data_IF_424002226983
#
_entry.id   IF_424002226983
#
_cell.length_a   1.000
_cell.length_b   1.000
_cell.length_c   1.000
_cell.angle_alpha   90.00
_cell.angle_beta   90.00
_cell.angle_gamma   90.00
#
_symmetry.space_group_name_H-M   'P 1'
#
loop_
_entity.id
_entity.type
_entity.pdbx_description
1 polymer ?
#
# COMPACT_ATOMS: atom_id res chain seq x y z
N UNK A 1 -1.62 9.68 26.78
CA UNK A 1 -0.33 9.30 27.33
C UNK A 1 0.55 8.93 26.74
N UNK A 2 1.87 9.37 26.05
CA UNK A 2 2.50 8.46 25.49
C UNK A 2 3.21 7.55 26.32
N UNK A 3 3.52 6.50 26.06
CA UNK A 3 3.85 5.17 27.02
C UNK A 3 5.48 5.05 26.27
N UNK A 4 6.21 5.99 27.24
CA UNK A 4 7.81 5.26 26.71
C UNK A 4 8.02 4.15 27.78
N UNK A 5 8.34 3.24 26.72
CA UNK A 5 8.80 1.46 27.29
C UNK A 5 9.26 0.78 26.84
N UNK A 6 10.37 0.43 27.03
CA UNK A 6 11.32 -0.85 26.90
C UNK A 6 12.18 -0.61 25.34
N UNK A 7 13.46 -0.68 25.15
CA UNK A 7 14.28 -0.74 24.38
C UNK A 7 14.40 -1.77 23.57
N UNK A 8 13.46 -1.46 21.97
CA UNK A 8 13.19 -2.41 20.89
C UNK A 8 14.35 -3.73 20.81
N UNK A 9 14.27 -4.82 20.91
CA UNK A 9 15.78 -5.29 20.32
C UNK A 9 15.92 -5.69 18.45
N UNK A 10 16.82 -5.92 18.11
CA UNK A 10 16.77 -6.12 17.10
C UNK A 10 16.83 -8.12 16.79
N UNK A 11 16.50 -8.95 17.63
CA UNK A 11 16.44 -9.97 17.68
C UNK A 11 15.45 -10.57 16.80
N UNK A 12 15.78 -11.62 16.20
CA UNK A 12 15.28 -12.46 15.02
C UNK A 12 14.84 -13.97 15.55
N UNK A 13 13.12 -14.17 15.63
CA UNK A 13 13.22 -15.34 15.58
C UNK A 13 12.99 -16.20 14.39
N UNK A 14 13.59 -17.25 13.87
CA UNK A 14 14.02 -18.19 13.19
C UNK A 14 12.49 -19.32 13.12
N UNK A 15 11.94 -19.89 13.03
CA UNK A 15 11.12 -20.46 12.57
C UNK A 15 11.22 -21.89 11.63
N UNK A 16 11.72 -22.92 12.18
CA UNK A 16 12.14 -23.95 10.91
C UNK A 16 11.83 -25.06 11.24
N UNK A 17 11.82 -26.74 10.35
CA UNK A 17 11.12 -27.47 10.84
C UNK A 17 10.53 -27.66 9.91
N UNK A 18 9.46 -29.54 9.65
CA UNK A 18 8.92 -29.19 8.49
C UNK A 18 7.08 -29.42 8.94
N UNK A 19 7.02 -29.33 10.46
CA UNK A 19 5.75 -29.11 11.03
C UNK A 19 5.38 -28.05 11.39
N UNK A 20 3.48 -27.98 11.35
CA UNK A 20 3.00 -26.85 11.42
C UNK A 20 3.52 -26.18 12.89
N UNK A 21 3.57 -24.88 13.19
CA UNK A 21 3.86 -23.82 14.22
C UNK A 21 2.65 -22.88 14.53
N UNK A 22 2.48 -22.84 15.80
CA UNK A 22 2.05 -21.36 16.37
C UNK A 22 2.47 -20.50 16.84
N UNK A 23 2.43 -19.63 16.54
CA UNK A 23 2.93 -18.28 17.49
C UNK A 23 1.13 -17.65 17.93
N UNK A 24 1.78 -17.00 19.51
CA UNK A 24 0.79 -15.98 20.39
C UNK A 24 1.53 -15.12 20.36
N UNK A 25 0.89 -13.70 20.47
CA UNK A 25 0.88 -12.71 21.23
C UNK A 25 -0.20 -12.30 22.18
N UNK A 26 0.44 -12.41 23.15
CA UNK A 26 -0.87 -11.94 24.95
C UNK A 26 -1.13 -11.07 24.58
N UNK A 27 -0.51 -9.64 23.96
CA UNK A 27 -0.48 -8.78 24.74
C UNK A 27 -0.10 -7.92 23.16
N UNK A 28 -1.53 -7.21 22.60
CA UNK A 28 -0.86 -5.73 21.58
C UNK A 28 0.22 -5.23 22.30
N UNK A 29 1.18 -4.35 20.90
CA UNK A 29 2.14 -3.68 21.56
C UNK A 29 2.81 -4.01 22.19
N UNK A 30 3.57 -4.92 21.89
CA UNK A 30 5.07 -5.39 22.98
C UNK A 30 5.81 -6.80 22.10
N UNK A 31 5.71 -7.01 20.87
CA UNK A 31 7.22 -7.64 20.38
C UNK A 31 7.82 -6.80 19.21
N UNK A 32 8.81 -7.24 20.07
CA UNK A 32 10.36 -6.28 19.27
C UNK A 32 10.81 -6.67 18.65
N UNK A 33 10.98 -8.39 18.13
CA UNK A 33 11.43 -8.76 17.60
C UNK A 33 10.83 -9.20 15.76
N UNK A 34 11.97 -9.14 14.88
CA UNK A 34 11.65 -10.12 13.67
C UNK A 34 11.52 -11.15 13.77
N UNK A 35 10.50 -11.93 12.55
CA UNK A 35 10.19 -13.27 12.76
C UNK A 35 10.92 -13.44 11.09
N UNK A 36 11.41 -14.66 10.72
CA UNK A 36 11.79 -15.33 9.93
C UNK A 36 11.23 -16.63 9.39
N UNK A 37 10.69 -16.90 8.77
CA UNK A 37 10.08 -18.35 8.18
C UNK A 37 10.92 -19.21 7.60
N UNK A 38 11.53 -20.24 7.86
CA UNK A 38 12.99 -20.92 7.23
C UNK A 38 12.27 -22.39 6.97
N UNK A 39 10.86 -22.76 6.79
CA UNK A 39 10.12 -24.35 7.15
C UNK A 39 10.47 -24.83 5.59
N UNK A 40 10.79 -25.73 5.78
CA UNK A 40 11.35 -26.76 4.35
C UNK A 40 9.52 -27.40 4.14
N UNK A 41 8.99 -27.35 5.11
CA UNK A 41 7.30 -27.60 5.02
C UNK A 41 6.31 -27.26 6.22
N UNK A 42 5.18 -27.04 5.75
CA UNK A 42 4.53 -26.90 7.06
C UNK A 42 4.01 -24.89 7.17
N UNK A 43 3.34 -24.49 8.30
CA UNK A 43 2.57 -23.41 8.20
C UNK A 43 2.86 -22.56 9.38
N UNK A 44 3.23 -22.03 9.68
CA UNK A 44 3.22 -20.79 10.68
C UNK A 44 1.94 -20.03 11.36
N UNK A 45 1.42 -20.43 11.76
CA UNK A 45 -0.40 -20.11 11.97
C UNK A 45 -0.56 -19.13 13.35
N UNK A 46 -1.58 -18.21 13.58
CA UNK A 46 -1.82 -17.87 14.57
C UNK A 46 -2.59 -19.07 15.76
N UNK A 47 -2.30 -19.00 17.56
CA UNK A 47 -3.10 -20.11 17.89
C UNK A 47 -4.36 -19.77 17.95
N UNK A 48 -4.68 -18.34 17.82
CA UNK A 48 -6.05 -18.13 18.30
C UNK A 48 -6.83 -17.17 16.93
N UNK A 49 -7.83 -17.15 16.55
CA UNK A 49 -8.75 -16.64 15.85
C UNK A 49 -9.09 -15.30 16.16
N UNK A 50 -7.74 -14.03 16.57
CA UNK A 50 -8.41 -12.79 16.65
C UNK A 50 -7.19 -11.79 16.76
N UNK A 51 -6.25 -12.62 16.93
CA UNK A 51 -4.67 -12.03 17.54
C UNK A 51 -4.20 -10.84 16.72
N UNK A 52 -3.63 -9.65 17.11
CA UNK A 52 -2.92 -8.72 16.32
C UNK A 52 -1.38 -9.31 16.47
N UNK A 53 -0.21 -8.84 16.04
CA UNK A 53 1.01 -9.54 16.05
C UNK A 53 1.60 -7.90 15.53
N UNK A 54 2.52 -7.93 16.94
CA UNK A 54 3.89 -6.56 16.23
C UNK A 54 5.29 -7.01 15.78
N UNK A 55 5.84 -7.19 14.89
CA UNK A 55 7.49 -7.42 14.75
C UNK A 55 8.01 -6.34 14.12
N UNK A 56 9.04 -6.75 13.91
CA UNK A 56 10.41 -5.65 13.21
C UNK A 56 10.13 -5.88 11.83
N UNK A 57 10.17 -7.10 11.73
CA UNK A 57 10.25 -7.98 10.10
C UNK A 57 9.80 -8.81 10.08
N UNK A 58 9.45 -8.86 8.73
CA UNK A 58 8.68 -10.76 8.34
C UNK A 58 9.65 -10.88 7.36
N UNK A 59 10.18 -12.07 7.75
CA UNK A 59 10.83 -12.47 5.86
C UNK A 59 10.24 -14.22 5.97
N UNK A 60 9.60 -14.83 4.63
CA UNK A 60 9.14 -15.68 3.87
C UNK A 60 10.29 -16.45 3.54
N UNK A 61 11.22 -16.75 4.11
CA UNK A 61 12.42 -17.37 2.92
C UNK A 61 12.07 -18.96 2.88
N UNK A 62 10.81 -19.80 3.44
CA UNK A 62 10.76 -21.00 2.55
C UNK A 62 9.63 -21.38 3.50
N UNK A 63 8.62 -21.82 2.96
CA UNK A 63 7.13 -22.56 3.49
C UNK A 63 6.28 -21.41 4.03
N UNK A 64 4.94 -21.44 4.46
CA UNK A 64 3.91 -20.64 4.60
C UNK A 64 3.83 -20.23 6.04
N UNK A 65 3.41 -19.00 5.81
CA UNK A 65 3.04 -17.76 7.03
C UNK A 65 1.46 -17.66 6.87
N UNK A 66 0.77 -17.70 8.01
CA UNK A 66 -0.43 -17.16 7.92
C UNK A 66 -0.39 -16.06 9.05
N UNK A 67 -0.57 -15.00 8.44
CA UNK A 67 -0.85 -13.55 9.00
C UNK A 67 -2.29 -13.49 10.62
N UNK A 68 -2.24 -12.54 11.26
CA UNK A 68 -2.99 -12.31 12.27
C UNK A 68 -4.51 -12.00 11.16
N UNK A 69 -5.65 -12.19 11.86
CA UNK A 69 -6.91 -11.89 11.77
C UNK A 69 -7.42 -10.69 11.70
N UNK A 70 -6.60 -10.03 12.83
CA UNK A 70 -6.62 -8.74 13.06
C UNK A 70 -5.63 -7.91 11.97
N UNK A 71 -4.45 -7.49 12.67
CA UNK A 71 -3.72 -6.73 12.56
C UNK A 71 -1.72 -6.96 12.54
N UNK A 72 -1.48 -7.43 11.94
CA UNK A 72 -0.21 -7.68 11.65
C UNK A 72 0.80 -6.19 11.35
N UNK A 73 0.89 -5.74 12.87
CA UNK A 73 2.12 -4.47 12.69
C UNK A 73 3.08 -4.65 12.28
N UNK A 74 4.56 -4.11 11.15
CA UNK A 74 5.53 -3.98 11.20
C UNK A 74 5.92 -2.99 11.26
N UNK A 75 6.28 -2.97 12.98
CA UNK A 75 6.84 -1.91 13.83
C UNK A 75 8.33 -1.23 13.60
N UNK A 76 9.06 -0.79 13.01
CA UNK A 76 10.05 -0.11 12.66
C UNK A 76 10.96 1.21 13.38
N UNK A 77 11.48 1.40 14.06
CA UNK A 77 12.80 1.88 14.45
C UNK A 77 13.76 2.06 14.17
N UNK A 78 14.16 2.75 12.51
CA UNK A 78 15.13 2.45 11.94
C UNK A 78 16.62 3.24 12.47
N UNK A 79 17.35 2.67 13.02
CA UNK A 79 18.71 3.51 13.32
C UNK A 79 19.45 2.87 12.06
N UNK A 80 19.05 2.70 11.29
CA UNK A 80 20.30 2.27 9.40
C UNK A 80 19.39 2.96 8.70
N UNK A 81 20.04 3.61 7.60
CA UNK A 81 19.95 4.43 6.53
C UNK A 81 18.76 3.25 5.21
N UNK A 82 19.00 1.80 5.42
CA UNK A 82 18.53 0.82 4.45
C UNK A 82 17.81 -0.41 4.90
N UNK A 83 17.26 -0.96 5.26
CA UNK A 83 16.75 -2.10 5.91
C UNK A 83 15.46 -2.61 5.38
N UNK A 84 15.70 -3.95 4.79
CA UNK A 84 14.50 -5.11 4.09
C UNK A 84 13.32 -5.68 5.68
N UNK A 85 12.37 -4.98 5.61
CA UNK A 85 11.59 -5.72 6.39
C UNK A 85 10.63 -5.83 6.12
N UNK A 86 9.76 -6.11 5.03
CA UNK A 86 9.09 -7.29 4.35
C UNK A 86 9.86 -8.17 3.24
N UNK A 87 9.80 -9.68 3.39
CA UNK A 87 10.50 -10.16 2.43
C UNK A 87 9.88 -11.01 1.99
N UNK A 88 8.97 -11.63 1.12
CA UNK A 88 8.15 -12.76 1.01
C UNK A 88 9.43 -13.99 -0.49
N UNK A 89 10.00 -14.88 -0.13
CA UNK A 89 10.26 -15.65 -1.34
C UNK A 89 9.75 -16.36 -2.27
N UNK A 90 10.04 -15.86 -3.47
CA UNK A 90 9.24 -17.52 -4.63
C UNK A 90 9.28 -18.92 -4.06
N UNK A 91 8.17 -19.34 -4.42
CA UNK A 91 7.49 -20.99 -3.76
C UNK A 91 7.43 -20.52 -2.48
N UNK A 92 6.99 -19.60 -1.78
CA UNK A 92 6.61 -19.47 -0.28
C UNK A 92 4.76 -19.06 -0.28
N UNK A 93 4.58 -18.88 0.83
CA UNK A 93 3.00 -18.13 0.99
C UNK A 93 2.87 -17.50 1.97
N UNK A 94 2.15 -16.44 1.97
CA UNK A 94 1.63 -15.61 3.07
C UNK A 94 0.13 -15.71 2.75
N UNK A 95 -0.67 -15.51 3.60
CA UNK A 95 -1.87 -15.81 3.96
C UNK A 95 -2.35 -14.69 4.43
N UNK A 96 -2.85 -13.81 4.04
CA UNK A 96 -3.60 -12.75 5.02
C UNK A 96 -4.43 -12.56 5.88
N UNK A 97 -5.21 -13.85 5.70
CA UNK A 97 -6.42 -14.17 7.02
C UNK A 97 -7.57 -13.55 7.26
N UNK A 98 -7.49 -12.57 6.30
CA UNK A 98 -8.81 -11.32 6.48
C UNK A 98 -8.13 -10.48 6.98
N UNK A 99 -6.88 -10.28 7.72
CA UNK A 99 -6.47 -9.02 8.58
C UNK A 99 -5.68 -8.01 7.67
N UNK A 100 -5.26 -6.86 8.13
CA UNK A 100 -4.66 -5.45 7.89
C UNK A 100 -3.28 -6.43 8.13
N UNK A 101 -1.98 -5.59 7.12
CA UNK A 101 -1.19 -5.41 6.90
C UNK A 101 -0.74 -4.12 7.51
N UNK A 102 -0.20 -3.57 8.81
CA UNK A 102 -0.13 -2.20 8.72
C UNK A 102 1.96 -2.00 8.82
N UNK A 103 2.23 -0.78 8.33
CA UNK A 103 3.55 -0.61 8.67
C UNK A 103 3.54 1.10 8.92
N UNK A 104 4.07 0.90 10.25
CA UNK A 104 4.17 1.65 11.11
C UNK A 104 5.70 2.18 11.26
N UNK A 105 6.14 3.15 11.07
CA UNK A 105 7.79 3.67 11.49
C UNK A 105 8.25 5.09 12.17
N UNK A 106 9.17 4.82 13.17
CA UNK A 106 9.36 5.91 13.35
C UNK A 106 11.24 6.38 12.74
N UNK A 107 11.35 7.25 12.28
CA UNK A 107 12.86 7.17 12.02
C UNK A 107 13.88 7.95 13.30
N UNK A 108 14.92 7.80 13.38
CA UNK A 108 16.15 7.91 14.30
C UNK A 108 16.50 9.21 14.11
N UNK A 109 17.09 9.97 14.87
CA UNK A 109 17.31 11.29 14.41
C UNK A 109 18.89 11.31 14.12
N UNK A 110 19.38 9.98 14.51
CA UNK A 110 21.14 9.46 13.85
C UNK A 110 21.23 9.23 12.51
N UNK A 111 20.01 9.05 11.44
CA UNK A 111 20.05 8.66 10.44
C UNK A 111 19.88 9.64 9.31
N UNK A 112 19.90 9.79 8.08
CA UNK A 112 20.01 10.27 6.86
C UNK A 112 17.89 9.79 6.99
N UNK A 113 17.17 10.12 6.06
CA UNK A 113 16.08 9.66 5.72
C UNK A 113 16.00 8.38 5.05
N UNK A 114 15.34 7.05 6.02
CA UNK A 114 15.83 5.44 5.69
C UNK A 114 14.68 5.51 4.73
N UNK A 115 15.07 4.12 4.19
CA UNK A 115 14.81 3.28 3.23
C UNK A 115 14.40 1.97 3.85
N UNK A 116 13.25 1.36 3.71
CA UNK A 116 12.43 0.31 3.96
C UNK A 116 12.33 -0.31 2.60
N UNK A 117 12.36 -1.79 2.34
CA UNK A 117 12.57 -2.20 1.19
C UNK A 117 11.43 -3.83 1.63
N UNK A 118 10.39 -3.66 0.96
CA UNK A 118 10.50 -4.71 0.48
C UNK A 118 10.41 -5.50 -0.43
N UNK A 119 11.27 -6.25 -0.30
CA UNK A 119 11.18 -7.68 -1.58
C UNK A 119 9.98 -8.49 -1.56
N UNK A 120 9.47 -8.59 -2.37
CA UNK A 120 8.27 -9.63 -3.24
C UNK A 120 8.65 -10.25 -4.14
N UNK A 121 8.89 -11.61 -3.96
CA UNK A 121 9.42 -12.48 -5.42
C UNK A 121 8.33 -13.33 -5.73
N UNK A 122 7.51 -13.02 -4.77
CA UNK A 122 6.37 -14.35 -4.83
C UNK A 122 4.76 -13.26 -5.01
N UNK A 123 4.18 -13.78 -5.68
CA UNK A 123 2.87 -12.47 -5.88
C UNK A 123 2.05 -12.50 -5.09
N UNK A 124 1.46 -11.83 -4.03
CA UNK A 124 1.22 -11.53 -2.58
C UNK A 124 -0.16 -10.42 -2.94
N UNK A 125 -1.23 -11.57 -2.38
CA UNK A 125 -2.52 -10.12 -2.30
C UNK A 125 -2.68 -10.07 -0.85
N UNK A 126 -2.62 -9.15 -0.22
CA UNK A 126 -3.09 -8.71 1.01
C UNK A 126 -4.42 -8.33 1.14
N UNK A 127 -4.80 -8.63 1.87
CA UNK A 127 -6.37 -8.35 2.28
C UNK A 127 -6.35 -6.83 2.84
N UNK A 128 -6.60 -5.76 3.56
CA UNK A 128 -5.96 -5.16 4.05
C UNK A 128 -4.64 -4.52 4.15
N UNK A 129 -4.27 -2.98 3.69
CA UNK A 129 -2.97 -2.40 3.59
C UNK A 129 -3.11 -1.35 3.90
N UNK A 130 -2.47 -0.49 5.93
CA UNK A 130 -2.19 0.79 5.71
C UNK A 130 -0.75 0.59 5.46
N UNK A 131 -0.01 1.78 4.91
CA UNK A 131 1.30 2.76 5.31
C UNK A 131 1.28 3.91 5.80
N UNK A 132 1.40 4.17 7.27
CA UNK A 132 1.52 4.67 8.19
C UNK A 132 2.67 4.96 9.10
N UNK A 133 3.65 5.94 8.40
CA UNK A 133 4.57 6.55 9.29
C UNK A 133 4.97 7.58 9.85
N UNK A 134 5.76 7.88 11.20
CA UNK A 134 5.71 9.12 11.78
C UNK A 134 7.30 9.71 11.48
N UNK A 135 6.92 11.54 11.03
CA UNK A 135 7.61 12.22 10.86
C UNK A 135 8.38 12.56 12.03
N UNK A 136 9.59 12.33 11.98
CA UNK A 136 10.50 12.83 12.90
C UNK A 136 11.45 13.79 13.38
N UNK A 137 11.79 14.87 13.24
CA UNK A 137 12.70 16.21 12.87
C UNK A 137 12.89 16.25 11.47
N UNK A 138 11.57 16.35 10.73
CA UNK A 138 12.05 16.67 9.53
C UNK A 138 12.02 15.40 8.73
N UNK A 139 12.37 13.79 9.09
CA UNK A 139 12.57 12.56 8.45
C UNK A 139 11.43 12.25 8.65
N UNK A 140 11.35 10.99 7.40
CA UNK A 140 10.01 10.21 6.97
C UNK A 140 10.45 8.73 6.74
N UNK A 141 9.88 7.80 6.04
CA UNK A 141 10.42 6.81 5.79
C UNK A 141 10.16 6.30 4.10
N UNK A 142 10.78 5.75 3.36
CA UNK A 142 10.19 5.83 2.20
C UNK A 142 10.29 4.21 2.07
N UNK A 143 9.32 3.41 1.63
CA UNK A 143 8.59 2.39 1.06
C UNK A 143 9.41 2.18 -0.04
N UNK A 144 10.25 1.29 -0.39
CA UNK A 144 10.82 0.38 -1.88
C UNK A 144 10.40 -0.39 -1.93
N UNK A 145 9.57 -0.76 -2.90
CA UNK A 145 8.90 -1.94 -3.51
C UNK A 145 9.65 -2.28 -4.68
N UNK A 146 10.41 -3.64 -4.86
CA UNK A 146 11.27 -4.38 -5.28
C UNK A 146 10.78 -5.72 -5.59
N UNK A 147 11.18 -5.99 -6.64
CA UNK A 147 10.69 -7.15 -7.76
C UNK A 147 9.34 -7.20 -8.32
N UNK A 148 8.22 -6.92 -7.54
CA UNK A 148 6.65 -7.37 -7.35
C UNK A 148 5.98 -5.49 -7.41
N UNK A 149 4.55 -5.45 -7.89
CA UNK A 149 3.64 -4.81 -7.50
C UNK A 149 3.78 -5.27 -6.06
N UNK A 150 2.65 -4.10 -4.71
CA UNK A 150 2.28 -4.23 -3.84
C UNK A 150 0.79 -4.50 -4.08
N UNK A 151 0.47 -5.85 -3.78
CA UNK A 151 -1.10 -6.35 -4.52
C UNK A 151 -2.27 -5.98 -3.36
N UNK A 152 -3.51 -5.26 -3.47
CA UNK A 152 -3.92 -5.27 -1.85
C UNK A 152 -5.43 -5.52 -2.82
N UNK A 153 -6.13 -6.47 -1.95
CA UNK A 153 -7.46 -6.72 -2.25
C UNK A 153 -8.47 -5.67 -1.60
N UNK A 154 -8.46 -5.69 -0.29
CA UNK A 154 -9.46 -4.96 0.33
C UNK A 154 -8.39 -3.23 0.05
N UNK A 155 -8.53 -2.87 1.03
CA UNK A 155 -8.48 -1.23 1.43
C UNK A 155 -6.99 -1.14 1.74
N UNK A 156 -6.20 0.15 0.78
CA UNK A 156 -5.46 0.83 0.84
C UNK A 156 -5.31 1.55 1.52
N UNK A 157 -4.84 2.28 2.63
CA UNK A 157 -4.84 3.50 3.03
C UNK A 157 -3.21 4.08 3.22
N UNK A 158 -2.98 4.91 2.70
CA UNK A 158 -1.93 5.53 3.16
C UNK A 158 -1.64 7.32 3.42
N UNK A 159 -1.18 7.73 4.85
CA UNK A 159 -1.01 8.44 5.68
C UNK A 159 0.00 9.26 5.68
N UNK A 160 1.15 8.62 5.84
CA UNK A 160 2.78 9.03 6.06
C UNK A 160 3.45 8.44 5.43
N UNK A 161 4.51 9.16 5.00
CA UNK A 161 5.77 8.62 4.41
C UNK A 161 5.95 8.32 2.34
N UNK A 162 7.24 8.10 2.14
CA UNK A 162 7.19 8.02 0.52
C UNK A 162 6.85 6.77 0.05
N UNK A 163 6.44 5.99 -0.80
CA UNK A 163 6.13 4.82 -1.90
C UNK A 163 7.17 4.94 -2.88
N UNK A 164 7.63 4.08 -3.62
CA UNK A 164 8.44 4.34 -4.85
C UNK A 164 8.05 2.68 -5.18
N UNK A 165 8.15 2.36 -6.53
CA UNK A 165 7.59 1.42 -6.84
C UNK A 165 5.98 0.84 -8.31
N UNK A 166 5.35 -0.05 -7.29
CA UNK A 166 3.82 0.34 -8.18
C UNK A 166 3.50 -0.59 -7.19
N UNK A 167 1.74 0.03 -6.83
CA UNK A 167 0.43 -0.05 -6.39
C UNK A 167 -0.29 -1.27 -7.25
N UNK A 168 -0.76 -2.17 -6.92
CA UNK A 168 -1.91 -3.19 -7.78
C UNK A 168 -3.59 -3.16 -6.59
N UNK A 169 -4.47 -2.50 -7.06
CA UNK A 169 -5.00 -1.91 -5.85
C UNK A 169 -6.43 -2.82 -6.59
N UNK A 170 -7.14 -3.32 -5.95
CA UNK A 170 -8.15 -4.59 -6.18
C UNK A 170 -9.48 -4.04 -5.65
N UNK A 171 -9.03 -3.35 -4.20
CA UNK A 171 -10.33 -3.04 -3.32
C UNK A 171 -9.85 -1.13 -3.28
N UNK A 172 -10.29 -0.68 -2.20
CA UNK A 172 -10.47 0.37 -1.86
C UNK A 172 -9.09 1.46 -1.87
N UNK A 173 -9.11 2.59 -2.03
CA UNK A 173 -8.01 3.40 -1.82
C UNK A 173 -8.43 4.97 -0.91
N UNK A 174 -7.10 5.08 0.35
CA UNK A 174 -7.58 6.41 0.80
C UNK A 174 -5.97 6.88 0.77
N UNK A 175 -6.06 8.06 0.15
CA UNK A 175 -4.50 8.93 0.05
C UNK A 175 -5.16 10.36 1.12
N UNK A 176 -4.11 10.05 2.51
CA UNK A 176 -4.15 11.06 3.31
C UNK A 176 -3.13 11.61 3.55
N UNK A 177 -2.21 11.47 2.73
CA UNK A 177 -0.47 12.11 2.87
C UNK A 177 -0.17 13.15 3.38
N UNK A 178 0.00 13.31 4.23
CA UNK A 178 0.38 14.90 4.67
C UNK A 178 1.82 15.24 4.23
N UNK A 179 2.83 14.79 3.28
CA UNK A 179 4.01 15.35 2.80
C UNK A 179 4.45 15.77 1.59
N UNK A 180 5.01 16.64 1.17
CA UNK A 180 4.91 16.85 -0.12
C UNK A 180 5.64 16.33 -1.56
N UNK A 181 6.59 14.95 -0.86
CA UNK A 181 7.38 14.38 -1.41
C UNK A 181 6.33 12.86 -1.29
N UNK A 182 5.41 12.54 -1.48
CA UNK A 182 4.66 11.17 -1.01
C UNK A 182 5.28 9.90 -2.13
N UNK A 183 6.15 9.88 -2.74
CA UNK A 183 7.11 9.08 -3.44
C UNK A 183 6.60 8.93 -4.96
N UNK A 184 7.41 7.80 -6.16
CA UNK A 184 6.80 8.26 -7.11
C UNK A 184 5.98 6.67 -7.33
N UNK A 185 6.07 5.64 -6.72
CA UNK A 185 5.17 4.57 -6.95
C UNK A 185 3.56 5.02 -8.17
N UNK A 186 3.56 3.84 -8.50
CA UNK A 186 2.54 4.07 -9.96
C UNK A 186 1.26 3.71 -8.87
N UNK A 187 0.11 3.99 -9.42
CA UNK A 187 -0.87 3.49 -8.67
C UNK A 187 -2.25 2.73 -9.83
N UNK A 188 -2.05 1.26 -9.51
CA UNK A 188 -2.97 0.79 -10.84
C UNK A 188 -4.36 0.05 -9.96
N UNK A 189 -5.13 0.90 -10.43
CA UNK A 189 -6.79 0.23 -10.32
C UNK A 189 -6.71 -1.03 -11.15
N UNK A 190 -7.17 -2.26 -10.51
CA UNK A 190 -7.76 -3.56 -11.52
C UNK A 190 -8.45 -4.42 -10.93
N UNK A 191 -8.85 -5.08 -10.76
CA UNK A 191 -10.18 -6.30 -10.51
C UNK A 191 -11.31 -5.93 -11.30
N UNK A 192 -12.37 -6.65 -10.62
CA UNK A 192 -14.36 -6.54 -11.04
C UNK A 192 -14.81 -6.13 -10.35
N UNK A 193 -14.51 -6.08 -8.97
CA UNK A 193 -15.26 -5.10 -7.93
C UNK A 193 -15.10 -3.35 -8.03
N UNK A 194 -16.56 -3.07 -7.53
CA UNK A 194 -16.48 -1.38 -7.53
C UNK A 194 -15.76 -0.97 -6.48
N UNK A 195 -15.00 0.04 -6.63
CA UNK A 195 -13.69 0.36 -5.35
C UNK A 195 -14.17 1.96 -5.38
N UNK A 196 -13.95 2.61 -3.97
CA UNK A 196 -14.03 3.85 -3.55
C UNK A 196 -12.44 4.42 -4.15
N UNK A 197 -12.45 5.53 -4.21
CA UNK A 197 -11.06 6.71 -3.96
C UNK A 197 -11.49 7.83 -3.00
N UNK A 198 -10.33 8.25 -2.12
CA UNK A 198 -10.80 8.96 -1.39
C UNK A 198 -9.38 9.77 -1.37
N UNK A 199 -9.18 11.39 -0.60
CA UNK A 199 -8.03 12.10 -1.01
C UNK A 199 -8.19 13.45 0.06
N UNK A 200 -7.73 13.14 0.99
CA UNK A 200 -7.51 14.49 2.23
C UNK A 200 -5.85 15.00 2.28
N UNK A 201 -5.05 14.48 1.77
CA UNK A 201 -3.75 14.83 1.44
C UNK A 201 -2.91 14.76 0.11
N UNK A 202 -2.14 14.01 0.04
CA UNK A 202 -0.87 13.98 -1.29
C UNK A 202 -1.34 12.67 -1.83
N UNK A 203 -1.39 12.01 -2.98
CA UNK A 203 -1.36 11.00 -3.54
C UNK A 203 0.42 10.41 -3.77
N UNK A 204 0.87 9.77 -4.06
CA UNK A 204 2.28 9.09 -4.79
C UNK A 204 2.15 10.10 -6.41
N UNK A 205 3.57 10.68 -6.55
CA UNK A 205 3.69 10.24 -8.03
C UNK A 205 4.03 10.40 -9.37
N UNK A 206 3.47 9.06 -9.10
CA UNK A 206 3.89 8.02 -10.29
C UNK A 206 2.16 8.43 -11.07
N UNK A 207 2.58 7.25 -12.38
CA UNK A 207 1.30 7.50 -13.12
C UNK A 207 -0.02 6.52 -12.57
N UNK A 208 -0.90 7.25 -13.09
CA UNK A 208 -2.40 5.76 -12.40
C UNK A 208 -2.57 5.86 -13.67
N UNK A 209 -3.17 4.55 -13.32
CA UNK A 209 -3.78 3.77 -14.56
C UNK A 209 -4.96 3.13 -14.06
N UNK A 210 -6.03 3.01 -14.92
CA UNK A 210 -7.86 2.15 -14.31
C UNK A 210 -7.46 1.51 -15.58
N UNK A 211 -7.24 -0.08 -15.34
CA UNK A 211 -7.31 -1.22 -16.29
C UNK A 211 -8.27 -2.51 -15.65
N UNK A 212 -9.55 -2.13 -14.84
CA UNK A 212 -10.11 -2.93 -14.42
C UNK A 212 -11.15 -3.57 -15.24
N UNK A 213 -11.36 -4.64 -15.58
CA UNK A 213 -11.96 -5.66 -15.71
C UNK A 213 -13.56 -5.69 -15.98
N UNK A 214 -13.48 -4.99 -15.06
CA UNK A 214 -15.54 -4.56 -14.45
C UNK A 214 -15.33 -3.87 -13.12
N UNK A 215 -16.85 -3.81 -12.93
CA UNK A 215 -16.90 -2.46 -11.85
C UNK A 215 -16.60 -1.29 -11.64
N UNK A 216 -16.51 0.29 -11.43
CA UNK A 216 -16.73 0.99 -11.23
C UNK A 216 -15.77 1.83 -9.77
N UNK A 217 -14.46 2.88 -10.20
CA UNK A 217 -14.37 3.41 -9.56
C UNK A 217 -15.34 4.54 -8.87
N UNK A 218 -15.43 4.91 -7.29
CA UNK A 218 -16.47 6.28 -7.18
C UNK A 218 -15.84 7.06 -6.21
N UNK A 219 -15.21 7.71 -6.84
CA UNK A 219 -14.84 9.52 -5.96
C UNK A 219 -16.13 9.60 -4.69
N UNK A 220 -15.22 9.84 -3.64
CA UNK A 220 -15.94 9.96 -2.50
C UNK A 220 -14.98 11.35 -1.39
N UNK A 221 -14.60 11.69 -2.22
CA UNK A 221 -13.65 13.67 -2.05
C UNK A 221 -13.43 14.15 -3.73
N UNK A 222 -13.03 15.11 -3.32
CA UNK A 222 -11.58 15.78 -4.99
C UNK A 222 -10.38 14.57 -4.41
N UNK A 223 -9.72 14.82 -5.73
CA UNK A 223 -8.71 14.14 -6.33
C UNK A 223 -8.19 14.88 -6.97
N UNK A 224 -7.08 15.16 -6.30
CA UNK A 224 -5.57 16.51 -7.19
C UNK A 224 -3.84 15.25 -7.17
N UNK A 225 -4.76 15.22 -8.67
CA UNK A 225 -3.24 14.09 -8.92
C UNK A 225 -2.23 15.25 -9.86
N UNK A 226 -1.70 16.36 -9.03
CA UNK A 226 -1.37 17.66 -9.65
C UNK A 226 0.18 17.55 -9.12
N UNK A 227 0.81 16.06 -8.91
CA UNK A 227 2.50 16.50 -8.92
C UNK A 227 3.14 16.35 -10.65
N UNK A 228 4.22 17.28 -10.65
CA UNK A 228 4.44 17.63 -11.84
C UNK A 228 5.12 16.00 -12.72
N UNK A 229 4.33 16.39 -13.83
CA UNK A 229 4.37 14.95 -14.57
C UNK A 229 3.32 13.99 -14.63
N UNK A 230 2.63 14.35 -13.70
CA UNK A 230 1.38 12.69 -13.29
C UNK A 230 0.38 13.04 -14.05
N UNK A 231 0.02 11.30 -15.00
CA UNK A 231 -0.67 11.17 -15.80
C UNK A 231 -1.55 10.08 -15.32
N UNK A 232 -2.64 9.74 -16.04
CA UNK A 232 -3.80 9.36 -15.78
C UNK A 232 -3.69 8.46 -16.88
N UNK A 233 -4.14 7.01 -17.14
CA UNK A 233 -4.24 6.17 -18.43
C UNK A 233 -5.43 5.11 -18.12
N UNK A 234 -6.74 5.39 -18.54
CA UNK A 234 -8.27 4.84 -18.63
C UNK A 234 -7.68 3.48 -20.07
N UNK A 235 -6.98 2.37 -19.01
CA UNK A 235 -6.75 1.07 -20.12
C UNK A 235 -8.23 0.14 -20.24
N UNK A 236 -9.30 0.28 -19.28
CA UNK A 236 -10.15 -0.26 -19.57
C UNK A 236 -10.77 -0.31 -17.55
N UNK A 237 -12.81 0.22 -17.75
CA UNK A 237 -12.88 0.47 -16.92
C UNK A 237 -13.56 1.58 -16.67
N UNK A 238 -14.35 2.28 -15.62
CA UNK A 238 -15.37 3.30 -15.39
C UNK A 238 -14.64 3.93 -14.11
N UNK A 239 -15.25 5.38 -14.60
CA UNK A 239 -14.64 5.94 -13.16
C UNK A 239 -16.52 7.29 -12.81
N UNK A 240 -16.30 7.15 -11.83
CA UNK A 240 -17.29 8.36 -11.38
C UNK A 240 -17.12 8.79 -10.59
N UNK A 241 -17.32 9.93 -10.37
CA UNK A 241 -16.23 11.45 -9.95
C UNK A 241 -17.28 12.01 -9.07
N UNK A 242 -18.92 11.16 -9.29
CA UNK A 242 -20.33 11.45 -7.92
C UNK A 242 -20.38 12.60 -7.82
N UNK A 243 -19.92 13.84 -8.46
CA UNK A 243 -19.59 14.82 -8.07
C UNK A 243 -19.00 16.16 -7.76
N UNK A 244 -18.03 15.46 -7.30
CA UNK A 244 -15.97 15.79 -6.89
C UNK A 244 -15.56 16.35 -8.15
N UNK A 245 -14.26 16.79 -7.64
CA UNK A 245 -13.55 17.18 -9.06
C UNK A 245 -12.28 16.20 -8.88
N UNK A 246 -11.69 16.11 -10.16
CA UNK A 246 -10.56 15.49 -10.93
C UNK A 246 -9.78 15.97 -10.78
N UNK A 247 -8.85 16.28 -10.76
CA UNK A 247 -7.51 17.14 -11.84
C UNK A 247 -6.20 16.34 -11.72
N UNK A 248 -5.79 16.60 -12.87
CA UNK A 248 -5.16 15.36 -13.29
C UNK A 248 -4.07 16.59 -13.96
N UNK A 249 -2.13 16.86 -13.33
CA UNK A 249 -1.18 17.38 -13.98
C UNK A 249 -0.58 17.70 -15.01
N UNK A 250 -0.88 16.22 -15.93
CA UNK A 250 -0.36 16.37 -17.42
C UNK A 250 -1.58 15.53 -18.05
N UNK A 251 -1.29 14.94 -19.16
CA UNK A 251 -2.22 14.00 -19.61
C UNK A 251 -3.48 12.86 -19.39
N UNK A 252 -4.31 12.65 -19.36
CA UNK A 252 -5.45 11.86 -19.32
C UNK A 252 -5.59 11.59 -21.04
N UNK A 253 -5.80 9.62 -20.40
CA UNK A 253 -5.37 9.32 -21.56
C UNK A 253 -6.44 8.65 -22.14
N UNK A 254 -7.06 8.04 -22.67
CA UNK A 254 -8.60 6.88 -22.41
C UNK A 254 -9.06 6.07 -23.81
N UNK A 255 -8.82 4.81 -23.42
CA UNK A 255 -9.39 3.93 -24.30
C UNK A 255 -10.81 3.63 -25.08
N UNK A 256 -10.92 3.31 -26.04
CA UNK A 256 -11.91 2.95 -26.46
C UNK A 256 -13.37 2.35 -25.23
N UNK A 257 -14.58 2.70 -25.03
CA UNK A 257 -15.28 1.74 -24.07
C UNK A 257 -14.76 1.83 -22.55
N UNK A 258 -14.36 3.39 -22.16
CA UNK A 258 -14.08 3.48 -20.96
C UNK A 258 -14.53 4.90 -20.71
N UNK A 259 -15.10 4.99 -19.25
CA UNK A 259 -15.90 6.32 -19.17
C UNK A 259 -15.73 6.98 -17.85
N UNK A 260 -15.97 8.68 -17.89
CA UNK A 260 -15.42 9.50 -17.01
C UNK A 260 -17.31 9.73 -16.91
N UNK A 261 -18.17 9.45 -15.24
CA UNK A 261 -18.72 10.38 -14.97
C UNK A 261 -18.87 11.50 -14.40
N UNK A 262 -19.47 12.97 -14.35
CA UNK A 262 -19.10 13.98 -14.08
C UNK A 262 -20.09 14.05 -12.53
N UNK A 263 -21.18 13.63 -12.59
CA UNK A 263 -21.97 14.08 -11.74
C UNK A 263 -22.66 15.36 -11.23
N UNK A 264 -21.90 16.67 -11.81
CA UNK A 264 -21.75 17.83 -11.77
C UNK A 264 -20.34 18.11 -10.82
N UNK A 265 -19.53 17.45 -10.78
CA UNK A 265 -18.37 17.45 -10.74
C UNK A 265 -17.44 17.85 -11.86
N UNK A 266 -16.05 18.64 -11.63
CA UNK A 266 -15.27 18.70 -12.41
C UNK A 266 -14.23 18.07 -13.14
N UNK A 267 -13.65 17.80 -14.57
CA UNK A 267 -12.84 16.88 -14.70
C UNK A 267 -11.59 18.01 -15.73
N UNK A 268 -10.50 17.48 -14.81
CA UNK A 268 -9.12 18.45 -15.72
C UNK A 268 -7.93 17.97 -15.90
N UNK A 269 -7.02 18.07 -17.05
CA UNK A 269 -6.01 17.01 -17.18
C UNK A 269 -5.04 18.51 -18.22
N UNK A 270 -3.72 18.78 -17.91
CA UNK A 270 -3.30 19.92 -18.28
C UNK A 270 -3.61 21.01 -18.00
N UNK A 271 -4.21 21.20 -16.90
CA UNK A 271 -5.02 22.65 -16.53
C UNK A 271 -5.95 23.01 -17.81
N UNK A 272 -6.78 22.20 -18.70
CA UNK A 272 -7.90 21.84 -19.68
C UNK A 272 -9.24 21.53 -18.91
N UNK A 273 -10.16 22.15 -18.89
CA UNK A 273 -11.29 21.47 -18.20
C UNK A 273 -12.10 20.57 -19.52
N UNK A 274 -12.08 19.68 -19.38
CA UNK A 274 -12.77 18.18 -20.05
C UNK A 274 -14.39 18.09 -20.13
N UNK A 275 -14.81 18.88 -21.30
CA UNK A 275 -16.44 18.92 -20.66
C UNK A 275 -17.27 17.79 -21.26
N UNK A 276 -18.48 17.75 -19.90
CA UNK A 276 -19.05 16.50 -19.75
C UNK A 276 -19.80 15.72 -21.14
N UNK A 277 -19.48 14.66 -20.81
CA UNK A 277 -20.11 13.49 -21.97
C UNK A 277 -19.46 12.52 -22.23
N UNK A 278 -20.24 11.16 -23.36
CA UNK A 278 -19.55 10.00 -22.94
C UNK A 278 -18.93 10.23 -24.16
N UNK A 279 -17.34 9.59 -23.56
CA UNK A 279 -16.41 9.04 -24.91
C UNK A 279 -15.91 8.03 -25.28
N UNK A 280 -16.28 7.57 -26.34
CA UNK A 280 -16.26 6.03 -26.71
C UNK A 280 -15.14 5.59 -27.42
N UNK A 281 -13.94 6.54 -27.57
CA UNK A 281 -12.20 6.88 -27.88
C UNK A 281 -11.95 7.69 -28.09
N UNK A 282 -10.34 8.04 -27.94
CA UNK A 282 -9.52 9.01 -28.18
C UNK A 282 -8.43 9.19 -27.34
N UNK A 283 -7.75 10.22 -27.64
CA UNK A 283 -6.78 10.79 -26.10
C UNK A 283 -7.14 11.85 -26.13
N UNK A 284 -7.59 12.48 -24.83
CA UNK A 284 -7.57 14.27 -24.41
C UNK A 284 -5.88 14.67 -24.44
N UNK A 285 -5.72 14.87 -25.33
CA UNK A 285 -4.69 15.40 -25.33
C UNK A 285 -5.04 17.38 -25.81
N UNK A 286 -4.25 17.59 -25.53
CA UNK A 286 -4.55 19.38 -25.66
C UNK A 286 -4.45 19.82 -27.11
#
# INVERSE_FOLDING_TARGET
>A
MPHYGFGLSNANIIFSGTGNQTYDTSISGKSATGFSINKSSGTLTPSHPANDLTIRFLRILQGSFQAPSGILEINQNAQANSLTVLQINSGTTFDANGGTLSFYGRPSTSVSTPTLTFAIYEPTLFNNLTINHFIYGGRHFIVDLTNQNLAVGGTFTHTEGRINGGLDLYGDAVFNNTISSSGNASINFLGTANQNISQTGLTTKGAISINKAAGIITMTTNIDFTQAGQTMTMLDGDIDLNGFNLTIDSTLSMSSGTTATLNSGALSANSAVIPPGSYDSGMILP
#
